data_IF_945889915303
#
_entry.id   IF_945889915303
#
_cell.length_a   1.000
_cell.length_b   1.000
_cell.length_c   1.000
_cell.angle_alpha   90.00
_cell.angle_beta   90.00
_cell.angle_gamma   90.00
#
_symmetry.space_group_name_H-M   'P 1'
#
loop_
_entity.id
_entity.type
_entity.pdbx_description
1 polymer ?
#
# COMPACT_ATOMS: atom_id res chain seq x y z
N UNK A 1 8.79 -28.50 -11.32
CA UNK A 1 9.03 -27.36 -10.32
C UNK A 1 7.80 -26.27 -10.30
N UNK A 2 6.55 -27.63 -9.98
CA UNK A 2 5.29 -26.89 -9.86
C UNK A 2 5.17 -26.20 -8.13
N UNK A 3 4.16 -25.60 -8.32
CA UNK A 3 3.29 -25.22 -7.10
C UNK A 3 2.89 -26.35 -6.21
N UNK A 4 2.13 -26.36 -5.61
CA UNK A 4 1.01 -27.23 -4.44
C UNK A 4 -0.54 -27.05 -5.26
N UNK A 5 -0.63 -26.29 -6.04
CA UNK A 5 -1.77 -26.44 -7.01
C UNK A 5 -1.38 -27.00 -8.20
N UNK A 6 -0.67 -27.57 -8.39
CA UNK A 6 0.01 -27.93 -10.17
C UNK A 6 0.13 -27.00 -11.21
N UNK A 7 0.57 -25.73 -10.59
CA UNK A 7 1.15 -24.88 -11.37
C UNK A 7 2.40 -24.84 -11.81
N UNK A 8 2.76 -24.67 -13.10
CA UNK A 8 3.75 -24.76 -13.92
C UNK A 8 4.60 -22.93 -13.46
N UNK A 9 6.03 -22.32 -13.36
CA UNK A 9 6.61 -21.45 -13.51
C UNK A 9 6.02 -20.47 -13.85
N UNK A 10 6.23 -20.61 -15.35
CA UNK A 10 5.02 -19.37 -16.31
C UNK A 10 3.66 -18.83 -15.90
N UNK A 11 3.13 -19.99 -15.22
CA UNK A 11 1.73 -19.75 -14.95
C UNK A 11 1.68 -18.87 -14.07
N UNK A 12 2.43 -18.86 -12.74
CA UNK A 12 2.52 -18.47 -11.57
C UNK A 12 2.96 -17.00 -11.90
N UNK A 13 4.54 -16.73 -12.44
CA UNK A 13 4.74 -15.73 -12.73
C UNK A 13 3.69 -15.23 -13.42
N UNK A 14 3.15 -15.18 -14.83
CA UNK A 14 1.78 -14.76 -15.41
C UNK A 14 0.87 -13.95 -14.27
N UNK A 15 0.45 -14.81 -13.21
CA UNK A 15 -0.43 -14.46 -12.27
C UNK A 15 -0.01 -13.42 -11.89
N UNK A 16 1.37 -13.34 -11.06
CA UNK A 16 1.99 -12.17 -10.61
C UNK A 16 1.86 -11.03 -10.94
N UNK A 17 2.25 -11.14 -12.28
CA UNK A 17 2.69 -9.83 -13.30
C UNK A 17 1.24 -9.31 -13.80
N UNK A 18 -0.18 -10.22 -14.40
CA UNK A 18 -1.61 -9.67 -14.13
C UNK A 18 -1.95 -8.32 -13.14
N UNK A 19 -0.99 -8.49 -12.10
CA UNK A 19 -1.84 -7.61 -10.65
C UNK A 19 -1.13 -6.58 -11.12
N UNK A 20 0.02 -6.39 -11.14
CA UNK A 20 0.29 -4.71 -11.73
C UNK A 20 -0.21 -4.20 -12.86
N UNK A 21 -0.25 -5.05 -13.98
CA UNK A 21 -0.35 -4.53 -15.54
C UNK A 21 -2.35 -4.49 -15.29
N UNK A 22 -3.06 -4.54 -14.36
CA UNK A 22 -4.79 -4.36 -14.58
C UNK A 22 -4.89 -5.73 -15.79
N UNK A 23 -4.96 -6.22 -16.94
CA UNK A 23 -4.68 -6.87 -17.38
C UNK A 23 -4.57 -8.20 -17.42
N UNK A 24 -4.95 -9.33 -18.46
CA UNK A 24 -4.79 -10.56 -18.95
C UNK A 24 -3.47 -10.31 -19.08
N UNK A 25 -2.41 -11.34 -18.35
CA UNK A 25 -1.27 -11.36 -18.83
C UNK A 25 -0.80 -12.72 -19.26
N UNK A 26 0.39 -12.81 -20.49
CA UNK A 26 0.74 -14.45 -20.76
C UNK A 26 1.69 -14.44 -20.86
N UNK A 27 2.47 -15.49 -20.45
CA UNK A 27 4.49 -15.58 -20.57
C UNK A 27 4.18 -16.19 -22.47
N UNK A 28 4.90 -16.24 -22.94
CA UNK A 28 5.16 -16.90 -24.31
C UNK A 28 5.92 -17.52 -24.02
N UNK A 29 5.92 -18.54 -24.81
CA UNK A 29 7.25 -19.77 -24.71
C UNK A 29 7.69 -19.44 -25.37
N UNK A 30 9.30 -19.80 -25.45
CA UNK A 30 10.54 -19.25 -25.73
C UNK A 30 10.19 -19.98 -27.25
N UNK A 31 11.32 -20.36 -28.33
CA UNK A 31 11.32 -20.66 -29.13
C UNK A 31 12.02 -22.26 -29.12
N UNK A 32 11.52 -23.00 -29.44
CA UNK A 32 12.05 -24.40 -28.63
C UNK A 32 13.74 -24.82 -29.68
N UNK A 33 14.64 -25.54 -29.10
CA UNK A 33 15.78 -25.65 -29.75
C UNK A 33 16.47 -24.91 -29.80
N UNK A 34 16.50 -23.42 -29.32
CA UNK A 34 17.29 -22.10 -29.21
C UNK A 34 18.15 -22.27 -27.70
N UNK A 35 18.91 -20.81 -27.63
CA UNK A 35 19.29 -20.33 -26.23
C UNK A 35 18.61 -19.52 -25.89
N UNK A 36 17.68 -19.09 -26.19
CA UNK A 36 17.09 -17.62 -25.54
C UNK A 36 16.39 -17.61 -24.09
N UNK A 37 16.33 -16.62 -23.54
CA UNK A 37 15.96 -16.10 -22.28
C UNK A 37 14.62 -15.21 -22.31
N UNK A 38 14.38 -15.14 -21.12
CA UNK A 38 13.50 -14.17 -20.66
C UNK A 38 14.14 -12.98 -20.65
N UNK A 39 13.50 -11.53 -21.79
CA UNK A 39 14.22 -10.64 -21.53
C UNK A 39 14.08 -10.10 -20.06
N UNK A 40 14.25 -8.91 -19.72
CA UNK A 40 14.17 -7.98 -18.30
C UNK A 40 12.65 -7.42 -18.65
N UNK A 41 12.30 -6.58 -17.52
CA UNK A 41 11.02 -6.10 -17.40
C UNK A 41 10.92 -4.66 -18.55
N UNK A 42 10.78 -4.56 -19.39
CA UNK A 42 10.54 -3.70 -19.88
C UNK A 42 10.14 -2.40 -19.24
N UNK A 43 10.77 -0.57 -19.16
CA UNK A 43 10.74 0.48 -18.46
C UNK A 43 9.17 0.28 -18.62
N UNK A 44 8.53 0.11 -19.24
CA UNK A 44 6.54 0.20 -18.57
C UNK A 44 6.30 -0.61 -17.90
N UNK A 45 6.76 -1.83 -17.90
CA UNK A 45 6.49 -2.79 -16.77
C UNK A 45 7.42 -3.59 -16.00
N UNK A 46 8.10 -2.39 -15.65
CA UNK A 46 9.44 -2.21 -14.38
C UNK A 46 8.68 -2.20 -13.10
N UNK A 47 7.40 -2.64 -12.66
CA UNK A 47 7.10 -2.33 -11.10
C UNK A 47 7.33 -3.80 -10.00
N UNK A 48 6.76 -3.23 -9.12
CA UNK A 48 6.50 -4.22 -7.74
C UNK A 48 6.47 -5.42 -8.11
N UNK A 49 5.39 -6.12 -9.29
CA UNK A 49 5.06 -7.46 -9.65
C UNK A 49 6.60 -7.88 -10.31
N UNK A 50 7.23 -6.97 -11.12
CA UNK A 50 8.29 -8.07 -11.95
C UNK A 50 9.44 -7.70 -11.40
N UNK A 51 10.00 -6.62 -10.76
CA UNK A 51 11.17 -5.99 -10.09
C UNK A 51 11.20 -6.38 -8.46
N UNK A 52 11.17 -8.02 -8.66
CA UNK A 52 11.73 -8.28 -7.16
C UNK A 52 12.26 -10.01 -7.74
N UNK A 53 13.05 -10.65 -6.57
CA UNK A 53 13.83 -11.76 -6.36
C UNK A 53 12.18 -12.79 -6.97
N UNK A 54 11.19 -12.79 -6.25
CA UNK A 54 10.54 -13.87 -6.73
C UNK A 54 10.31 -13.79 -8.22
N UNK A 55 10.15 -13.11 -8.31
CA UNK A 55 9.36 -12.88 -9.98
C UNK A 55 10.63 -13.44 -10.63
N UNK A 56 11.84 -13.12 -10.34
CA UNK A 56 12.67 -13.07 -11.15
C UNK A 56 13.30 -15.00 -11.19
N UNK A 57 12.72 -15.51 -10.05
CA UNK A 57 12.78 -16.99 -9.51
C UNK A 57 12.14 -17.63 -10.37
N UNK A 58 10.59 -17.40 -10.31
CA UNK A 58 9.73 -17.90 -11.66
C UNK A 58 9.87 -17.60 -12.61
N UNK A 59 10.26 -17.14 -13.44
CA UNK A 59 10.12 -16.18 -14.80
C UNK A 59 11.73 -17.25 -14.89
N UNK A 60 12.68 -17.45 -14.21
CA UNK A 60 14.21 -18.20 -14.74
C UNK A 60 13.98 -19.32 -14.48
N UNK A 61 12.58 -20.10 -13.51
CA UNK A 61 12.59 -21.48 -13.68
C UNK A 61 11.60 -21.89 -14.51
N UNK A 62 10.96 -20.60 -15.14
CA UNK A 62 10.38 -21.03 -16.57
C UNK A 62 10.99 -21.34 -17.58
N UNK A 63 12.08 -20.86 -17.63
CA UNK A 63 13.00 -20.69 -18.76
C UNK A 63 13.82 -21.96 -18.83
N UNK A 64 14.00 -22.43 -17.69
CA UNK A 64 14.96 -23.76 -17.27
C UNK A 64 13.69 -24.49 -17.45
N UNK A 65 12.72 -24.72 -17.25
CA UNK A 65 11.73 -25.75 -17.40
C UNK A 65 11.21 -25.89 -19.20
N UNK A 66 11.71 -24.73 -20.23
CA UNK A 66 11.35 -25.16 -21.08
C UNK A 66 13.06 -25.22 -22.12
N UNK A 67 14.24 -25.79 -21.49
CA UNK A 67 15.70 -25.83 -21.50
C UNK A 67 15.80 -25.07 -22.51
N UNK A 68 15.92 -23.53 -21.62
CA UNK A 68 16.41 -22.65 -22.04
C UNK A 68 17.21 -21.66 -21.34
N UNK A 69 17.84 -20.46 -21.57
CA UNK A 69 18.93 -19.98 -20.67
C UNK A 69 18.42 -18.78 -19.64
N UNK A 70 18.96 -18.33 -19.07
CA UNK A 70 18.49 -17.14 -17.47
C UNK A 70 19.34 -16.05 -17.98
N UNK A 71 18.95 -14.88 -17.65
CA UNK A 71 20.01 -14.11 -17.49
C UNK A 71 20.14 -13.58 -15.90
N UNK A 72 20.92 -12.84 -15.65
CA UNK A 72 21.56 -12.65 -14.59
C UNK A 72 20.53 -11.54 -13.68
N UNK A 73 20.76 -11.96 -12.45
CA UNK A 73 19.63 -10.87 -12.00
C UNK A 73 20.39 -9.56 -12.30
N UNK A 74 21.25 -9.21 -12.20
CA UNK A 74 21.76 -7.60 -12.55
C UNK A 74 21.11 -7.06 -13.57
N UNK A 75 20.95 -7.93 -15.14
CA UNK A 75 20.61 -8.32 -16.20
C UNK A 75 19.40 -7.70 -16.22
N UNK A 76 18.32 -8.62 -15.15
CA UNK A 76 16.82 -8.83 -14.79
C UNK A 76 16.38 -7.32 -14.17
N UNK A 77 16.72 -6.89 -13.38
CA UNK A 77 16.77 -5.59 -12.59
C UNK A 77 17.20 -4.19 -13.36
N UNK A 78 17.94 -4.65 -14.70
CA UNK A 78 18.65 -3.03 -15.68
C UNK A 78 17.67 -1.74 -15.69
N UNK A 79 16.06 -2.27 -16.11
CA UNK A 79 14.84 -0.96 -15.75
C UNK A 79 14.18 -0.99 -14.39
N UNK A 80 14.60 -1.47 -13.88
CA UNK A 80 13.95 -1.50 -12.48
C UNK A 80 14.23 -0.46 -11.43
N UNK A 81 13.40 0.21 -10.82
CA UNK A 81 13.79 1.33 -9.93
C UNK A 81 14.26 0.64 -8.16
N UNK A 82 15.17 1.16 -7.80
CA UNK A 82 16.25 0.88 -6.60
C UNK A 82 15.03 0.48 -5.52
N UNK A 83 14.06 1.77 -5.71
CA UNK A 83 13.16 1.47 -4.20
C UNK A 83 12.00 0.48 -4.82
N UNK A 84 11.61 -0.44 -5.34
CA UNK A 84 11.53 -1.40 -6.03
C UNK A 84 11.86 -2.69 -6.15
N UNK A 85 13.15 -2.76 -5.82
CA UNK A 85 13.60 -4.33 -6.14
C UNK A 85 13.56 -4.52 -4.66
N UNK A 86 12.86 -5.52 -4.09
CA UNK A 86 12.74 -6.55 -3.64
C UNK A 86 13.58 -7.53 -3.00
N UNK A 87 14.13 -8.54 -2.20
CA UNK A 87 14.59 -9.84 -1.79
C UNK A 87 14.00 -10.58 -1.14
N UNK A 88 13.09 -11.97 -1.69
CA UNK A 88 12.66 -13.02 -0.77
C UNK A 88 11.69 -12.55 -0.46
N UNK A 89 10.99 -11.54 -0.99
CA UNK A 89 9.22 -11.16 -0.90
C UNK A 89 8.72 -10.78 -1.68
N UNK A 90 7.91 -11.15 -2.21
CA UNK A 90 6.37 -10.87 -3.26
C UNK A 90 5.48 -9.87 -2.06
N UNK A 91 5.99 -8.19 -2.63
CA UNK A 91 4.32 -7.31 -1.60
C UNK A 91 3.02 -7.17 -1.91
N UNK A 92 3.36 -7.86 -3.31
CA UNK A 92 1.40 -8.22 -3.48
C UNK A 92 0.92 -9.50 -2.53
N UNK A 93 -0.94 -9.23 -2.84
CA UNK A 93 -1.77 -10.11 -2.18
C UNK A 93 -1.21 -11.10 -3.52
N UNK A 94 -0.68 -12.44 -2.96
CA UNK A 94 -1.01 -13.91 -3.93
C UNK A 94 -2.58 -13.91 -4.73
N UNK A 95 -2.68 -14.31 -5.33
CA UNK A 95 -4.36 -14.31 -5.78
C UNK A 95 -4.75 -15.47 -5.39
N UNK A 96 -6.05 -15.53 -4.73
CA UNK A 96 -6.62 -16.77 -4.42
C UNK A 96 -6.63 -18.48 -5.28
N UNK A 97 -6.25 -17.99 -6.50
CA UNK A 97 -5.78 -18.92 -7.22
C UNK A 97 -4.53 -19.30 -7.64
N UNK A 98 -3.41 -18.99 -6.96
CA UNK A 98 -2.04 -19.12 -7.12
C UNK A 98 -1.31 -19.35 -6.01
N UNK A 99 -0.61 -20.16 -5.97
CA UNK A 99 0.14 -19.78 -4.65
C UNK A 99 2.03 -19.78 -5.10
N UNK A 100 2.76 -19.29 -4.80
CA UNK A 100 3.72 -18.50 -4.67
C UNK A 100 4.95 -20.17 -4.68
N UNK A 101 5.69 -20.72 -5.17
CA UNK A 101 5.99 -21.85 -4.72
C UNK A 101 7.45 -21.74 -3.89
N UNK A 102 7.62 -22.61 -2.69
CA UNK A 102 8.78 -21.83 -1.72
C UNK A 102 10.46 -21.44 -2.23
N UNK A 103 10.91 -22.41 -3.75
CA UNK A 103 12.27 -22.18 -4.44
C UNK A 103 11.89 -20.93 -4.71
N UNK A 104 10.44 -20.18 -4.71
CA UNK A 104 11.09 -18.46 -5.40
C UNK A 104 11.24 -17.52 -4.71
N UNK A 105 10.89 -17.50 -3.03
CA UNK A 105 11.33 -16.71 -2.23
C UNK A 105 12.88 -17.30 -1.91
N UNK A 106 13.79 -17.97 -2.68
CA UNK A 106 15.39 -18.09 -2.94
C UNK A 106 16.15 -16.66 -3.11
N UNK A 107 17.23 -16.55 -2.57
CA UNK A 107 17.73 -15.22 -2.91
C UNK A 107 19.00 -15.39 -3.83
N UNK A 108 18.37 -14.70 -5.26
CA UNK A 108 19.62 -15.33 -6.13
C UNK A 108 20.80 -13.79 -5.78
N UNK A 109 20.51 -13.18 -5.08
CA UNK A 109 21.60 -12.21 -5.48
C UNK A 109 22.68 -12.24 -4.75
N UNK A 110 23.03 -13.36 -3.95
CA UNK A 110 24.20 -14.36 -3.44
C UNK A 110 25.20 -14.75 -4.46
N UNK A 111 24.43 -15.10 -5.38
CA UNK A 111 25.44 -15.96 -6.57
C UNK A 111 25.32 -15.10 -7.53
N UNK A 112 24.14 -13.67 -7.66
CA UNK A 112 23.59 -12.81 -8.81
C UNK A 112 22.93 -13.91 -10.24
N UNK A 113 22.19 -15.16 -9.50
CA UNK A 113 21.96 -16.24 -10.57
C UNK A 113 21.25 -16.82 -9.98
N UNK A 114 19.92 -17.58 -10.87
CA UNK A 114 18.75 -18.37 -10.44
C UNK A 114 19.92 -19.49 -9.96
N UNK A 115 19.72 -20.46 -8.73
CA UNK A 115 20.02 -21.54 -8.44
C UNK A 115 19.08 -22.91 -8.38
N UNK A 116 19.62 -23.73 -10.05
CA UNK A 116 18.56 -24.38 -10.31
C UNK A 116 18.38 -25.94 -9.40
N UNK A 117 19.57 -26.01 -8.70
CA UNK A 117 19.70 -27.23 -7.69
C UNK A 117 18.79 -27.29 -6.44
N UNK A 118 19.36 -25.46 -5.66
CA UNK A 118 18.44 -25.04 -5.11
C UNK A 118 16.97 -25.08 -4.99
N UNK A 119 17.01 -24.65 -6.69
CA UNK A 119 15.15 -24.76 -6.80
C UNK A 119 14.56 -26.12 -6.62
N UNK A 120 15.26 -27.20 -7.30
CA UNK A 120 14.92 -28.51 -7.22
C UNK A 120 14.73 -28.69 -5.69
N UNK A 121 15.07 -28.44 -4.93
CA UNK A 121 15.96 -29.27 -3.23
C UNK A 121 14.21 -28.64 -2.60
N UNK A 122 14.23 -27.26 -2.92
CA UNK A 122 13.34 -26.26 -2.08
C UNK A 122 11.56 -26.69 -2.70
N UNK A 123 11.56 -26.96 -4.20
CA UNK A 123 9.76 -27.70 -4.82
C UNK A 123 9.64 -28.75 -4.01
N UNK A 124 10.72 -29.81 -3.31
CA UNK A 124 10.73 -31.26 -3.00
C UNK A 124 10.03 -30.98 -1.41
N UNK A 125 10.50 -30.14 -0.62
CA UNK A 125 10.12 -30.17 1.01
C UNK A 125 8.70 -30.31 0.70
N UNK A 126 8.02 -30.82 1.67
CA UNK A 126 6.41 -31.03 2.24
C UNK A 126 5.98 -29.57 2.75
N UNK A 127 4.84 -29.06 2.35
CA UNK A 127 4.59 -27.84 3.31
C UNK A 127 4.57 -28.30 4.71
N UNK A 128 6.16 -27.39 4.88
CA UNK A 128 5.96 -27.56 6.43
C UNK A 128 4.28 -27.15 6.84
N UNK A 129 4.00 -28.30 7.47
CA UNK A 129 2.95 -28.19 8.88
C UNK A 129 3.77 -26.88 10.10
N UNK A 130 3.46 -25.94 9.48
CA UNK A 130 3.44 -24.71 10.80
C UNK A 130 2.59 -25.41 11.70
N UNK A 131 3.50 -25.90 13.00
CA UNK A 131 3.08 -25.89 14.39
C UNK A 131 2.16 -24.53 14.51
N UNK A 132 1.34 -24.42 14.65
CA UNK A 132 0.24 -22.86 14.98
C UNK A 132 0.76 -22.63 16.24
N UNK A 133 1.49 -22.29 16.58
CA UNK A 133 2.00 -21.84 18.03
C UNK A 133 2.51 -20.60 17.80
N UNK A 134 2.20 -19.60 17.63
CA UNK A 134 3.41 -18.33 18.19
C UNK A 134 4.08 -17.51 17.25
N UNK A 135 3.47 -17.26 16.11
CA UNK A 135 3.63 -15.84 15.54
C UNK A 135 3.12 -15.20 14.26
N UNK A 136 1.59 -14.40 14.74
CA UNK A 136 1.74 -12.58 14.32
C UNK A 136 0.71 -12.68 13.46
N UNK A 137 -0.76 -12.50 13.62
CA UNK A 137 -1.75 -11.80 14.35
C UNK A 137 -1.11 -10.38 13.90
N UNK A 138 -0.45 -9.97 12.34
CA UNK A 138 -0.90 -8.77 12.17
C UNK A 138 -1.29 -8.25 10.57
N UNK A 139 -2.02 -9.27 9.92
CA UNK A 139 -2.58 -9.15 8.46
C UNK A 139 -4.24 -9.24 8.45
N UNK A 140 -4.88 -9.50 10.16
CA UNK A 140 -6.33 -9.65 10.33
C UNK A 140 -7.30 -8.38 10.54
N UNK A 141 -7.13 -6.97 10.27
CA UNK A 141 -7.61 -6.21 11.85
C UNK A 141 -7.88 -4.93 10.94
N UNK A 142 -8.08 -4.82 9.11
CA UNK A 142 -9.26 -4.35 8.16
C UNK A 142 -10.48 -4.79 7.84
N UNK A 143 -10.80 -5.91 7.58
CA UNK A 143 -11.99 -6.77 7.39
C UNK A 143 -12.79 -7.59 8.55
N UNK A 144 -11.97 -7.34 9.79
CA UNK A 144 -13.09 -7.76 10.81
C UNK A 144 -14.20 -6.17 11.48
N UNK A 145 -13.47 -4.70 10.85
CA UNK A 145 -14.43 -3.83 11.51
C UNK A 145 -15.22 -3.34 11.01
N UNK A 146 -15.69 -3.43 9.96
CA UNK A 146 -17.23 -3.43 9.16
C UNK A 146 -18.45 -4.60 9.69
N UNK A 147 -17.78 -5.64 9.89
CA UNK A 147 -18.66 -6.92 10.38
C UNK A 147 -18.70 -6.21 11.89
N UNK A 148 -17.49 -6.37 13.06
CA UNK A 148 -17.42 -5.80 13.95
C UNK A 148 -18.42 -4.60 14.59
N UNK A 149 -17.93 -3.54 13.71
CA UNK A 149 -19.19 -2.14 14.12
C UNK A 149 -20.54 -2.38 14.02
N UNK A 150 -21.09 -3.20 12.85
CA UNK A 150 -22.42 -3.51 12.81
C UNK A 150 -22.84 -4.55 13.91
N UNK A 151 -22.45 -5.44 14.43
CA UNK A 151 -22.45 -5.98 15.17
C UNK A 151 -22.48 -5.54 16.87
N UNK A 152 -21.41 -4.75 16.82
CA UNK A 152 -21.58 -4.05 18.03
C UNK A 152 -22.55 -2.28 18.36
N UNK A 153 -22.90 -1.97 16.75
CA UNK A 153 -23.86 -0.98 17.09
C UNK A 153 -25.31 -1.82 17.17
N UNK A 154 -25.92 -2.86 16.45
CA UNK A 154 -26.49 -3.81 16.95
C UNK A 154 -26.67 -3.76 18.11
N UNK A 155 -25.98 -4.62 18.83
CA UNK A 155 -25.83 -4.96 20.49
C UNK A 155 -26.33 -3.57 21.17
N UNK A 156 -25.92 -2.29 20.98
CA UNK A 156 -26.03 -1.64 21.77
C UNK A 156 -27.47 -0.80 21.65
N UNK A 157 -27.73 -0.38 20.25
CA UNK A 157 -29.64 -0.42 19.75
C UNK A 157 -30.15 -1.11 20.72
N UNK A 158 -29.80 -2.71 20.66
CA UNK A 158 -31.03 -3.33 21.47
C UNK A 158 -30.74 -3.19 22.77
N UNK A 159 -29.93 -3.11 23.30
CA UNK A 159 -29.31 -3.62 24.52
C UNK A 159 -30.03 -1.82 25.04
N UNK A 160 -30.09 -0.36 24.76
CA UNK A 160 -30.61 0.79 24.67
C UNK A 160 -32.44 0.63 24.76
N UNK A 161 -32.89 -0.10 23.44
CA UNK A 161 -34.00 -0.71 23.68
C UNK A 161 -34.84 -1.15 25.00
N UNK A 162 -33.88 -2.30 25.27
CA UNK A 162 -34.17 -3.05 26.54
C UNK A 162 -34.35 -1.85 28.13
N UNK A 163 -33.04 -1.50 27.79
CA UNK A 163 -33.11 -0.08 28.95
C UNK A 163 -34.16 0.80 29.19
N UNK A 164 -34.43 0.95 27.96
CA UNK A 164 -35.97 2.21 28.13
C UNK A 164 -36.86 0.99 28.68
N UNK A 165 -37.24 0.07 28.15
CA UNK A 165 -38.35 -0.71 28.25
C UNK A 165 -37.90 -1.21 29.55
N UNK A 166 -37.31 -1.31 30.60
CA UNK A 166 -36.88 -1.78 32.25
C UNK A 166 -37.09 -0.40 32.49
N UNK A 167 -37.15 1.07 32.10
CA UNK A 167 -37.36 2.26 32.63
C UNK A 167 -38.87 2.01 33.54
N UNK A 168 -38.78 2.34 35.16
CA UNK A 168 -40.27 1.59 36.06
C UNK A 168 -41.03 3.16 34.92
N UNK A 169 -42.18 3.54 34.79
CA UNK A 169 -43.06 4.47 34.61
C UNK A 169 -42.52 5.72 35.65
N UNK A 170 -42.84 6.94 35.28
CA UNK A 170 -42.30 8.02 36.53
C UNK A 170 -43.36 8.04 37.50
N UNK A 171 -42.80 7.97 38.39
CA UNK A 171 -43.52 8.24 39.55
C UNK A 171 -44.39 9.29 39.69
N UNK A 172 -45.82 9.28 40.36
CA UNK A 172 -46.63 10.47 40.28
C UNK A 172 -45.79 11.74 41.09
N UNK A 173 -45.60 12.75 40.16
CA UNK A 173 -45.05 13.85 41.31
C UNK A 173 -45.83 14.31 42.17
N UNK A 174 -44.90 14.68 43.17
CA UNK A 174 -45.86 15.40 44.62
C UNK A 174 -45.89 16.54 44.15
N UNK A 175 -46.99 17.09 44.60
CA UNK A 175 -48.36 18.25 44.18
C UNK A 175 -47.48 18.95 44.89
N UNK A 176 -46.39 20.17 44.47
CA UNK A 176 -46.28 21.30 44.57
C UNK A 176 -46.64 22.37 45.43
N UNK A 177 -47.04 23.33 46.72
CA UNK A 177 -47.58 24.24 45.69
C UNK A 177 -46.97 25.83 45.11
N UNK A 178 -48.07 26.25 44.53
CA UNK A 178 -47.51 27.45 43.81
C UNK A 178 -46.37 28.24 44.22
N UNK A 179 -45.37 28.29 43.25
CA UNK A 179 -44.41 29.24 43.40
C UNK A 179 -44.21 30.74 43.69
N UNK A 180 -44.13 31.42 44.61
CA UNK A 180 -43.95 32.98 44.62
C UNK A 180 -42.61 33.23 43.95
N UNK A 181 -43.34 34.77 43.23
CA UNK A 181 -42.68 35.30 42.66
C UNK A 181 -40.86 35.62 42.91
N UNK A 182 -40.72 35.43 43.22
CA UNK A 182 -39.02 36.09 42.94
C UNK A 182 -38.26 36.55 42.03
N UNK A 183 -38.43 37.62 41.30
CA UNK A 183 -38.36 38.60 40.72
C UNK A 183 -36.86 39.17 40.84
N UNK A 184 -35.41 38.27 39.95
CA UNK A 184 -34.28 39.08 39.92
C UNK A 184 -33.66 38.93 38.39
N UNK A 185 -33.02 40.14 37.89
CA UNK A 185 -32.89 39.96 36.56
C UNK A 185 -31.19 39.30 36.11
N UNK A 186 -31.12 38.44 35.08
CA UNK A 186 -29.62 38.41 34.85
C UNK A 186 -30.00 38.41 33.35
N UNK A 187 -29.84 39.62 32.51
CA UNK A 187 -29.87 39.44 30.89
C UNK A 187 -28.44 38.64 30.67
N UNK A 188 -29.15 37.53 29.44
CA UNK A 188 -28.31 36.34 28.78
C UNK A 188 -28.50 37.54 27.26
N UNK A 189 -26.95 38.17 26.92
CA UNK A 189 -26.77 38.67 25.89
C UNK A 189 -27.29 37.93 24.65
N UNK A 190 -28.32 39.02 23.55
CA UNK A 190 -28.73 38.02 22.50
C UNK A 190 -28.09 37.40 21.44
N UNK A 191 -27.87 36.43 21.02
CA UNK A 191 -27.57 35.40 20.15
C UNK A 191 -28.20 36.64 19.20
N UNK A 192 -27.26 37.66 18.33
CA UNK A 192 -27.73 38.23 16.74
C UNK A 192 -27.67 37.51 15.89
N UNK A 193 -28.00 36.69 14.57
CA UNK A 193 -28.52 35.53 13.60
C UNK A 193 -27.16 36.67 12.74
N UNK A 194 -26.01 36.13 12.26
CA UNK A 194 -24.91 36.43 11.54
C UNK A 194 -25.55 36.81 10.16
N UNK A 195 -25.51 37.93 9.69
CA UNK A 195 -26.10 38.41 8.51
C UNK A 195 -24.78 39.04 7.61
N UNK A 196 -24.43 38.38 6.60
CA UNK A 196 -23.06 38.61 5.67
C UNK A 196 -23.37 39.59 5.17
N UNK A 197 -24.73 40.48 4.82
CA UNK A 197 -24.41 41.97 4.31
C UNK A 197 -24.41 42.68 5.46
N UNK A 198 -24.76 42.72 6.44
CA UNK A 198 -24.83 43.76 7.57
C UNK A 198 -23.35 43.61 8.01
N UNK A 199 -22.12 44.96 8.20
CA UNK A 199 -21.11 45.40 8.08
C UNK A 199 -21.22 45.49 9.80
N UNK A 200 -21.80 45.29 10.14
CA UNK A 200 -22.24 46.18 12.31
C UNK A 200 -21.92 44.65 13.11
N UNK A 201 -22.56 43.32 12.27
CA UNK A 201 -22.89 42.06 12.65
C UNK A 201 -20.74 41.17 12.70
N UNK A 202 -20.15 41.82 12.23
CA UNK A 202 -18.56 41.11 12.11
C UNK A 202 -18.01 41.19 13.84
N UNK A 203 -17.95 40.36 14.16
CA UNK A 203 -16.52 40.07 15.48
C UNK A 203 -15.51 41.18 15.60
N UNK A 204 -15.33 41.65 16.42
CA UNK A 204 -14.40 42.43 16.36
C UNK A 204 -12.43 41.50 16.48
N UNK A 205 -12.03 41.88 15.80
CA UNK A 205 -10.24 40.82 15.96
C UNK A 205 -10.21 40.59 17.09
N UNK A 206 -9.83 39.44 17.13
CA UNK A 206 -9.41 38.87 18.50
C UNK A 206 -8.06 39.26 18.64
N UNK A 207 -7.59 40.10 19.36
CA UNK A 207 -6.67 40.88 19.86
C UNK A 207 -5.52 39.52 20.61
N UNK A 208 -4.82 39.13 20.47
CA UNK A 208 -4.22 38.36 20.90
C UNK A 208 -3.13 39.04 21.63
N UNK A 209 -3.00 39.01 22.99
CA UNK A 209 -1.54 39.60 23.65
C UNK A 209 -0.32 38.86 23.41
N UNK A 210 0.71 39.16 22.92
CA UNK A 210 1.79 38.27 22.88
C UNK A 210 2.61 38.04 21.81
N UNK A 211 2.70 38.31 21.05
CA UNK A 211 2.91 37.94 19.87
C UNK A 211 3.29 39.64 18.32
N UNK A 212 4.29 40.07 18.60
CA UNK A 212 4.92 40.58 17.61
C UNK A 212 5.96 39.87 16.65
N UNK A 213 5.20 39.55 15.54
CA UNK A 213 5.81 39.42 14.59
C UNK A 213 6.32 40.57 13.84
N UNK A 214 7.29 40.74 13.92
CA UNK A 214 8.17 41.86 13.02
C UNK A 214 7.97 41.09 11.75
N UNK A 215 7.28 42.02 10.17
CA UNK A 215 7.58 41.35 9.26
C UNK A 215 8.95 41.34 8.53
N UNK A 216 9.26 40.43 8.19
CA UNK A 216 10.83 40.45 7.34
C UNK A 216 10.61 41.26 6.21
N UNK A 217 11.99 42.29 6.06
CA UNK A 217 11.63 43.36 5.00
C UNK A 217 11.72 42.23 3.60
N UNK A 218 11.40 42.92 2.22
CA UNK A 218 11.33 42.53 1.11
C UNK A 218 12.85 42.30 0.85
N UNK A 219 13.83 41.79 0.43
CA UNK A 219 14.90 41.87 -0.40
C UNK A 219 14.88 41.08 -1.49
N UNK A 220 15.18 42.48 -2.41
CA UNK A 220 15.25 41.95 -3.96
C UNK A 220 16.43 40.90 -4.23
N UNK A 221 16.03 39.82 -4.33
CA UNK A 221 17.20 38.88 -4.75
C UNK A 221 17.42 38.72 -6.40
N UNK A 222 18.37 39.67 -7.10
CA UNK A 222 18.93 39.06 -8.43
C UNK A 222 19.34 38.14 -8.66
N UNK A 223 19.07 37.18 -9.24
CA UNK A 223 19.23 36.02 -9.74
C UNK A 223 20.26 35.76 -10.66
N UNK A 224 21.94 35.75 -9.98
CA UNK A 224 22.68 34.96 -11.30
C UNK A 224 22.47 33.74 -12.38
N UNK A 225 23.10 34.27 -13.51
CA UNK A 225 22.89 33.82 -15.02
C UNK A 225 23.45 32.00 -14.11
N UNK A 226 22.77 31.33 -14.81
CA UNK A 226 23.81 30.27 -15.68
C UNK A 226 24.70 29.91 -16.23
N UNK A 227 26.22 29.39 -16.11
CA UNK A 227 26.81 29.44 -16.84
C UNK A 227 27.03 28.44 -18.20
N UNK A 228 27.39 29.37 -19.31
CA UNK A 228 27.16 28.63 -20.43
C UNK A 228 28.09 27.38 -20.58
N UNK A 229 27.85 26.27 -20.89
CA UNK A 229 28.97 24.92 -21.29
C UNK A 229 28.94 25.05 -22.86
N UNK A 230 29.96 25.24 -22.79
CA UNK A 230 30.81 24.90 -24.34
C UNK A 230 30.88 23.58 -24.20
N UNK A 231 30.38 23.78 -25.48
CA UNK A 231 30.45 22.34 -26.24
C UNK A 231 31.58 22.29 -27.57
N UNK A 232 32.69 21.17 -26.74
CA UNK A 232 34.07 21.51 -27.54
C UNK A 232 33.66 19.89 -28.50
N UNK A 233 33.43 20.33 -30.23
CA UNK A 233 33.63 19.13 -30.94
C UNK A 233 35.13 18.70 -30.74
N UNK A 234 34.97 17.20 -30.44
CA UNK A 234 35.64 16.17 -30.32
C UNK A 234 35.38 15.74 -31.96
N UNK A 235 36.88 15.68 -32.71
CA UNK A 235 37.36 15.31 -34.10
C UNK A 235 36.42 13.97 -34.40
N UNK A 236 35.80 13.65 -35.32
CA UNK A 236 35.97 12.59 -36.05
C UNK A 236 37.19 12.37 -37.37
N UNK A 237 37.72 10.82 -36.57
CA UNK A 237 38.60 10.52 -37.74
C UNK A 237 38.62 9.39 -38.24
N UNK A 238 38.32 8.27 -38.91
CA UNK A 238 38.27 7.35 -38.97
C UNK A 238 39.29 6.36 -39.87
N UNK A 239 40.00 5.38 -39.29
CA UNK A 239 40.72 4.25 -39.62
C UNK A 239 40.50 3.11 -38.97
#
# INVERSE_FOLDING_TARGET
>A
MMNALGQNPCLVAAYLFSQCANQPWSIAALPPGSTASYPNPPQQYANLCQCNTVAYDLISACSVCQDHNVIQWVQWIQNCPANLTFTGIYTEVVPSQTSIPSYAYWDPTVLGFFNVTAAHALATEPPKKSDRKKMSIIFGAVFGGLGFLIIVSSLVVVYLIVRRSRRPPPNPAPTLPPPSRVTSPLMAPVMTIYDPDDPSTFPPPLTLPGWHVEAPAHQDASAPNPPQRRYSLLDTTPW
#
